data_IF_105811709137
#
_entry.id   IF_105811709137
#
_cell.length_a   1.000
_cell.length_b   1.000
_cell.length_c   1.000
_cell.angle_alpha   90.00
_cell.angle_beta   90.00
_cell.angle_gamma   90.00
#
_symmetry.space_group_name_H-M   'P 1'
#
loop_
_entity.id
_entity.type
_entity.pdbx_description
1 polymer ?
#
# COMPACT_ATOMS: atom_id res chain seq x y z
N UNK A 1 16.57 -11.56 8.47
CA UNK A 1 15.40 -12.59 7.61
C UNK A 1 15.36 -11.62 6.20
N UNK A 2 15.50 -12.13 4.65
CA UNK A 2 14.64 -11.00 3.82
C UNK A 2 13.66 -11.73 3.05
N UNK A 3 12.96 -10.56 2.93
CA UNK A 3 11.20 -10.74 2.40
C UNK A 3 11.64 -10.47 0.90
N UNK A 4 10.86 -11.43 -0.40
CA UNK A 4 11.27 -11.01 -1.73
C UNK A 4 9.84 -11.01 -2.36
N UNK A 5 9.09 -10.72 -1.29
CA UNK A 5 7.86 -9.95 -1.56
C UNK A 5 7.07 -9.42 -0.36
N UNK A 6 6.13 -8.03 -1.12
CA UNK A 6 5.79 -7.22 -0.32
C UNK A 6 4.25 -7.24 -1.05
N UNK A 7 2.79 -7.42 -0.25
CA UNK A 7 1.77 -6.73 -0.76
C UNK A 7 1.46 -5.73 0.07
N UNK A 8 0.54 -4.45 -0.44
CA UNK A 8 0.21 -3.69 0.06
C UNK A 8 -1.05 -3.23 -0.38
N UNK A 9 -1.85 -3.62 0.61
CA UNK A 9 -3.37 -2.99 0.59
C UNK A 9 -3.51 -2.01 1.25
N UNK A 10 -4.14 -0.82 0.30
CA UNK A 10 -4.38 0.31 1.07
C UNK A 10 -5.73 0.94 0.62
N UNK A 11 -6.22 1.28 1.48
CA UNK A 11 -7.65 2.80 1.20
C UNK A 11 -7.46 3.65 1.86
N UNK A 12 -8.69 4.94 1.58
CA UNK A 12 -8.65 5.70 2.16
C UNK A 12 -8.38 6.16 3.48
N UNK A 13 -8.60 4.78 4.71
CA UNK A 13 -8.73 5.29 6.11
C UNK A 13 -7.12 4.16 6.51
N UNK A 14 -6.50 3.04 6.33
CA UNK A 14 -5.63 2.39 6.54
C UNK A 14 -5.00 1.75 5.79
N UNK A 15 -3.80 1.20 6.00
CA UNK A 15 -2.86 0.74 4.98
C UNK A 15 -2.26 -0.86 5.73
N UNK A 16 -2.33 -1.88 4.80
CA UNK A 16 -1.96 -3.00 5.79
C UNK A 16 -0.74 -3.57 4.10
N UNK A 17 0.49 -3.29 4.99
CA UNK A 17 1.75 -4.25 4.79
C UNK A 17 2.07 -5.41 4.87
N UNK A 18 1.97 -6.09 4.14
CA UNK A 18 2.35 -7.79 4.62
C UNK A 18 3.64 -8.09 3.67
N UNK A 19 4.68 -8.54 3.89
CA UNK A 19 5.65 -8.72 3.80
C UNK A 19 6.39 -10.43 4.15
N UNK A 20 6.62 -10.88 3.22
CA UNK A 20 6.49 -12.35 3.11
C UNK A 20 7.72 -12.91 2.23
N UNK A 21 7.61 -13.87 2.42
CA UNK A 21 8.76 -15.02 1.75
C UNK A 21 8.06 -16.70 1.68
N UNK A 22 8.45 -17.76 1.35
CA UNK A 22 7.64 -19.14 1.33
C UNK A 22 7.62 -19.59 2.31
N UNK A 23 8.34 -19.35 3.80
CA UNK A 23 8.74 -19.23 4.72
C UNK A 23 8.14 -18.49 6.10
N UNK A 24 8.24 -17.55 5.57
CA UNK A 24 7.68 -16.52 6.77
C UNK A 24 6.85 -15.42 5.84
N UNK A 25 6.47 -14.70 7.07
CA UNK A 25 5.22 -13.53 6.81
C UNK A 25 5.56 -12.25 8.03
N UNK A 26 5.89 -10.99 7.60
CA UNK A 26 5.89 -9.90 8.61
C UNK A 26 4.40 -9.10 8.18
N UNK A 27 3.81 -8.62 9.04
CA UNK A 27 2.55 -7.91 8.80
C UNK A 27 2.72 -6.59 10.01
N UNK A 28 2.69 -5.68 8.96
CA UNK A 28 2.56 -3.91 9.52
C UNK A 28 1.25 -2.99 9.36
N UNK A 29 0.36 -2.74 10.29
CA UNK A 29 -0.55 -1.89 9.43
C UNK A 29 -0.25 -0.33 9.84
N UNK A 30 -0.75 0.64 9.04
CA UNK A 30 0.03 1.98 9.30
C UNK A 30 -1.58 2.25 8.91
N UNK A 31 -2.39 3.44 10.07
CA UNK A 31 -3.78 4.14 9.80
C UNK A 31 -3.30 5.58 9.97
N UNK A 32 -4.37 6.07 9.07
CA UNK A 32 -4.25 7.58 8.94
C UNK A 32 -4.10 8.28 10.19
N UNK A 33 -3.28 8.62 10.99
CA UNK A 33 -3.38 9.32 12.17
C UNK A 33 -3.84 11.08 11.64
N UNK A 34 -4.76 10.91 11.63
CA UNK A 34 -5.56 12.25 11.32
C UNK A 34 -5.23 13.20 12.47
N UNK A 35 -3.94 13.71 12.27
CA UNK A 35 -3.68 15.08 13.23
C UNK A 35 -3.75 16.44 12.64
N UNK A 36 -5.66 16.79 12.32
CA UNK A 36 -5.16 17.80 11.81
C UNK A 36 -6.94 18.09 12.51
N UNK A 37 -7.12 18.16 13.74
CA UNK A 37 -7.82 18.62 14.19
C UNK A 37 -7.60 20.59 14.30
N UNK A 38 -8.61 21.25 12.95
CA UNK A 38 -8.94 22.35 13.11
C UNK A 38 -9.68 22.63 13.23
N UNK A 39 -10.14 23.43 14.45
CA UNK A 39 -12.16 23.20 15.27
C UNK A 39 -12.64 24.68 14.14
N UNK A 40 -11.92 24.99 13.18
CA UNK A 40 -12.71 26.11 12.31
C UNK A 40 -12.48 25.72 11.21
N UNK A 41 -12.75 24.63 10.57
CA UNK A 41 -12.90 23.87 8.89
C UNK A 41 -14.60 23.68 9.42
N UNK A 42 -15.28 24.89 9.40
CA UNK A 42 -16.42 24.66 9.24
C UNK A 42 -16.91 24.34 7.87
N UNK A 43 -17.35 23.42 7.27
CA UNK A 43 -18.94 22.97 6.44
C UNK A 43 -17.47 22.91 4.90
N UNK A 44 -18.37 22.01 4.03
CA UNK A 44 -17.81 21.62 3.08
C UNK A 44 -16.65 20.94 2.45
N UNK A 45 -16.61 20.11 2.21
CA UNK A 45 -16.15 18.78 0.98
C UNK A 45 -16.23 17.34 1.26
N UNK A 46 -17.08 16.99 0.79
CA UNK A 46 -16.97 15.35 0.44
C UNK A 46 -15.97 15.35 -0.51
N UNK A 47 -15.02 15.90 -0.61
CA UNK A 47 -14.01 15.56 -1.78
C UNK A 47 -12.55 14.98 -1.33
N UNK A 48 -12.29 13.75 -2.52
CA UNK A 48 -11.02 13.16 -2.21
C UNK A 48 -9.76 14.48 -1.23
N UNK A 49 -9.54 13.50 -0.10
CA UNK A 49 -8.49 14.89 -0.01
C UNK A 49 -7.22 14.78 -0.47
N UNK A 50 -7.02 16.24 -0.55
CA UNK A 50 -5.86 16.88 -1.23
C UNK A 50 -4.73 15.59 -1.46
N UNK A 51 -3.85 15.81 -2.74
CA UNK A 51 -2.57 14.87 -2.88
C UNK A 51 -1.58 15.36 -1.98
N UNK A 52 -1.70 16.37 -1.61
CA UNK A 52 -0.93 17.31 -0.65
C UNK A 52 -1.07 17.20 0.81
N UNK A 53 -2.48 16.70 1.84
CA UNK A 53 -3.04 16.12 2.52
C UNK A 53 -2.51 14.90 3.00
N UNK A 54 -2.62 14.04 1.60
CA UNK A 54 -2.22 12.53 1.81
C UNK A 54 -0.74 12.32 1.84
N UNK A 55 -0.08 13.39 1.08
CA UNK A 55 1.63 13.34 0.92
C UNK A 55 2.08 12.42 2.43
N UNK A 56 2.04 12.04 3.58
CA UNK A 56 2.42 12.16 4.87
C UNK A 56 2.20 10.95 5.01
N UNK A 57 1.25 10.26 4.96
CA UNK A 57 0.43 8.90 4.77
C UNK A 57 1.03 8.02 3.95
N UNK A 58 1.31 8.49 2.54
CA UNK A 58 1.92 7.79 1.65
C UNK A 58 3.39 8.16 1.60
N UNK A 59 4.19 8.93 2.50
CA UNK A 59 5.85 8.75 2.52
C UNK A 59 5.70 7.90 4.12
N UNK A 60 4.60 7.11 4.93
CA UNK A 60 4.76 6.72 5.91
C UNK A 60 4.65 5.09 5.47
N UNK A 61 4.17 5.01 4.54
CA UNK A 61 3.77 3.45 3.82
C UNK A 61 4.81 3.50 3.12
N UNK A 62 5.19 4.78 2.32
CA UNK A 62 6.81 4.05 1.27
C UNK A 62 7.54 4.06 2.28
N UNK A 63 7.81 4.44 3.50
CA UNK A 63 9.19 3.95 4.54
C UNK A 63 8.98 3.26 5.09
N UNK A 64 7.91 2.74 5.34
CA UNK A 64 7.55 1.45 6.45
C UNK A 64 7.45 -0.06 4.93
N UNK A 65 7.91 0.56 3.42
CA UNK A 65 8.23 -0.80 2.85
C UNK A 65 9.74 -1.26 2.92
N UNK A 66 10.35 -2.36 3.25
CA UNK A 66 11.36 -2.88 3.03
C UNK A 66 12.10 -2.47 1.65
N UNK A 67 13.49 -2.58 1.86
CA UNK A 67 14.01 -2.99 0.27
C UNK A 67 13.74 -4.66 -0.54
N UNK A 68 13.05 -4.68 -0.25
CA UNK A 68 12.31 -5.77 -1.13
C UNK A 68 12.47 -5.49 -2.66
N UNK A 69 12.14 -6.64 -3.27
CA UNK A 69 12.68 -6.73 -4.73
C UNK A 69 11.10 -6.79 -5.70
N UNK A 70 10.15 -6.86 -4.97
CA UNK A 70 9.08 -7.17 -5.55
C UNK A 70 7.58 -6.80 -4.65
N UNK A 71 6.75 -5.55 -5.32
CA UNK A 71 5.60 -4.98 -4.66
C UNK A 71 4.31 -5.31 -5.51
N UNK A 72 2.95 -5.73 -4.98
CA UNK A 72 2.38 -5.94 -5.55
C UNK A 72 1.18 -5.15 -4.43
N UNK A 73 0.66 -4.19 -5.10
CA UNK A 73 -0.33 -3.19 -4.47
C UNK A 73 -1.90 -3.20 -4.95
N UNK A 74 -2.23 -3.13 -4.08
CA UNK A 74 -3.65 -3.49 -3.96
C UNK A 74 -4.88 -2.65 -3.18
N UNK A 75 -6.10 -2.55 -3.58
CA UNK A 75 -7.06 -1.75 -2.79
C UNK A 75 -8.35 -1.64 -3.41
N UNK A 76 -9.46 -1.71 -2.78
CA UNK A 76 -11.24 -1.55 -3.14
C UNK A 76 -11.09 -0.20 -4.31
N UNK A 77 -10.11 1.00 -3.69
CA UNK A 77 -10.79 2.33 -4.04
C UNK A 77 -9.37 3.06 -5.14
N UNK A 78 -9.62 4.51 -5.55
CA UNK A 78 -8.56 4.91 -6.26
C UNK A 78 -7.18 5.11 -5.90
N UNK A 79 -7.40 5.47 -4.37
CA UNK A 79 -6.27 5.60 -3.02
C UNK A 79 -4.44 4.76 -3.77
N UNK A 80 -5.13 3.54 -3.87
CA UNK A 80 -3.70 2.65 -4.73
C UNK A 80 -3.30 3.49 -6.04
N UNK A 81 -3.50 4.37 -6.69
CA UNK A 81 -3.38 4.42 -8.27
C UNK A 81 -2.71 6.48 -7.50
N UNK A 82 -3.50 6.72 -6.74
CA UNK A 82 -2.79 7.91 -5.73
C UNK A 82 -1.63 7.58 -5.51
N UNK A 83 -1.46 6.74 -4.62
CA UNK A 83 -0.17 5.83 -3.92
C UNK A 83 0.69 5.67 -5.01
N UNK A 84 0.71 5.13 -6.06
CA UNK A 84 1.54 5.25 -7.10
C UNK A 84 2.46 6.17 -7.81
N UNK A 85 0.83 7.26 -8.06
CA UNK A 85 1.58 8.14 -8.55
C UNK A 85 2.23 9.54 -7.49
N UNK A 86 2.28 9.23 -6.39
CA UNK A 86 2.78 9.50 -5.43
C UNK A 86 4.98 9.25 -5.51
N UNK A 87 4.73 7.53 -5.64
CA UNK A 87 5.94 6.78 -5.70
C UNK A 87 6.76 6.91 -6.96
N UNK A 88 6.09 7.21 -7.80
CA UNK A 88 6.44 8.17 -9.30
C UNK A 88 7.16 9.10 -9.10
N UNK A 89 6.82 9.82 -8.22
CA UNK A 89 7.46 11.25 -7.93
C UNK A 89 8.38 11.67 -6.89
N UNK A 90 8.12 10.79 -6.00
CA UNK A 90 9.05 11.09 -4.69
C UNK A 90 10.19 9.83 -4.11
N UNK A 91 9.99 8.36 -5.02
CA UNK A 91 10.26 7.17 -4.82
C UNK A 91 10.57 6.34 -6.12
N UNK A 92 11.36 6.84 -6.89
CA UNK A 92 11.27 6.13 -8.26
C UNK A 92 11.62 4.49 -7.85
N UNK A 93 12.66 4.50 -7.27
CA UNK A 93 13.20 3.12 -7.26
C UNK A 93 12.09 1.94 -6.55
N UNK A 94 11.38 3.08 -5.24
CA UNK A 94 10.24 1.28 -5.35
C UNK A 94 9.06 1.72 -6.28
N UNK A 95 8.41 2.59 -7.46
CA UNK A 95 7.83 2.51 -8.04
C UNK A 95 8.10 1.29 -8.97
N UNK A 96 9.61 1.42 -9.57
CA UNK A 96 10.30 0.36 -10.48
C UNK A 96 9.89 -1.19 -10.23
N UNK A 97 10.07 -1.33 -8.38
CA UNK A 97 9.26 -2.72 -8.18
C UNK A 97 8.24 -2.99 -7.60
N UNK A 98 7.60 -2.30 -8.59
CA UNK A 98 5.94 -2.43 -8.63
C UNK A 98 5.53 -3.77 -9.74
N UNK A 99 5.02 -4.52 -9.07
CA UNK A 99 5.05 -6.30 -10.13
C UNK A 99 3.59 -6.32 -10.60
N UNK A 100 2.56 -5.33 -9.92
CA UNK A 100 1.16 -5.26 -9.98
C UNK A 100 0.11 -4.60 -9.30
N UNK A 101 -0.63 -4.12 -9.84
CA UNK A 101 -1.86 -3.47 -9.15
C UNK A 101 -3.19 -4.29 -9.21
N UNK A 102 -3.84 -4.17 -8.41
CA UNK A 102 -4.95 -5.53 -8.39
C UNK A 102 -6.14 -4.82 -7.52
N UNK A 103 -7.28 -4.63 -7.54
CA UNK A 103 -8.56 -4.24 -6.72
C UNK A 103 -8.99 -5.47 -6.53
N UNK A 104 -8.91 -5.32 -4.95
CA UNK A 104 -9.10 -6.26 -3.86
C UNK A 104 -9.88 -5.31 -2.74
N UNK A 105 -10.87 -5.88 -2.49
CA UNK A 105 -11.95 -5.33 -1.56
C UNK A 105 -11.10 -4.98 0.06
N UNK A 106 -12.36 -5.05 1.00
CA UNK A 106 -11.81 -5.30 2.35
C UNK A 106 -11.32 -6.36 3.03
N UNK A 107 -10.28 -7.50 2.28
CA UNK A 107 -10.13 -8.31 2.91
C UNK A 107 -9.16 -9.11 4.26
N UNK A 108 -9.53 -9.93 5.57
CA UNK A 108 -8.74 -10.12 6.46
C UNK A 108 -7.28 -10.04 5.72
N UNK A 109 -6.51 -10.00 6.65
CA UNK A 109 -5.05 -9.80 6.71
C UNK A 109 -4.78 -11.46 6.21
N UNK A 110 -5.46 -12.68 6.66
CA UNK A 110 -5.00 -13.72 6.51
C UNK A 110 -5.28 -13.92 4.77
N UNK A 111 -6.18 -13.32 4.48
CA UNK A 111 -7.03 -13.30 2.93
C UNK A 111 -5.99 -12.58 1.99
N UNK A 112 -5.62 -11.61 2.49
CA UNK A 112 -4.70 -10.55 1.60
C UNK A 112 -3.20 -11.66 1.46
N UNK A 113 -3.20 -11.98 3.00
CA UNK A 113 -1.33 -12.80 2.34
C UNK A 113 -2.00 -14.07 1.82
N UNK A 114 -2.88 -14.98 1.58
CA UNK A 114 -3.02 -15.87 0.65
C UNK A 114 -3.12 -15.43 -1.05
N UNK A 115 -3.78 -14.36 -0.66
CA UNK A 115 -4.30 -13.83 -2.34
C UNK A 115 -3.23 -13.42 -2.88
N UNK A 116 -2.28 -12.80 -1.87
CA UNK A 116 -0.53 -12.43 -2.48
C UNK A 116 0.25 -13.56 -3.40
N UNK A 117 0.29 -14.79 -2.15
CA UNK A 117 1.18 -15.62 -2.32
C UNK A 117 0.55 -16.48 -3.80
N UNK A 118 -0.67 -16.48 -4.14
CA UNK A 118 -1.21 -16.89 -5.22
C UNK A 118 -0.71 -16.23 -6.72
N UNK A 119 -0.76 -15.03 -5.91
CA UNK A 119 -0.30 -13.85 -7.11
C UNK A 119 0.81 -14.19 -7.92
N UNK A 120 1.90 -14.29 -6.87
CA UNK A 120 3.44 -13.99 -6.79
C UNK A 120 3.59 -15.78 -7.59
N UNK A 121 2.75 -16.95 -6.72
CA UNK A 121 3.16 -17.76 -7.39
C UNK A 121 2.79 -17.40 -9.05
N UNK A 122 2.05 -17.33 -9.57
CA UNK A 122 1.57 -17.12 -10.91
C UNK A 122 2.59 -16.12 -11.62
N UNK A 123 2.71 -15.21 -10.90
CA UNK A 123 3.30 -14.03 -11.27
C UNK A 123 5.38 -14.26 -11.49
N UNK A 124 5.84 -15.78 -11.12
CA UNK A 124 6.95 -16.45 -10.68
C UNK A 124 6.95 -17.40 -11.80
N UNK A 125 5.89 -17.69 -11.99
CA UNK A 125 5.99 -18.71 -13.19
C UNK A 125 5.58 -18.22 -14.66
N UNK A 126 5.83 -16.80 -14.95
CA UNK A 126 5.37 -15.94 -15.92
C UNK A 126 6.80 -15.05 -16.38
N UNK A 127 7.75 -15.28 -15.55
CA UNK A 127 9.42 -14.44 -15.38
C UNK A 127 10.02 -15.14 -15.73
#
# INVERSE_FOLDING_TARGET
>A
MSFNHIVVWLDHAEAHIIAFSPDAAAHETIKIHSRHVNPYASEMHSRIPDAVEQAPYFDAIANALPQTLQILIVGPGLEKMAFIKHLLRHKHQLAEKIVGVETVGHPGDPQLLAFARKYFLKADFLL
#
